data_IF_236923370552
#
_entry.id   IF_236923370552
#
_cell.length_a   1.000
_cell.length_b   1.000
_cell.length_c   1.000
_cell.angle_alpha   90.00
_cell.angle_beta   90.00
_cell.angle_gamma   90.00
#
_symmetry.space_group_name_H-M   'P 1'
#
loop_
_entity.id
_entity.type
_entity.pdbx_description
1 polymer ?
#
# COMPACT_ATOMS: atom_id res chain seq x y z
N UNK A 1 -1.13 -12.65 10.22
CA UNK A 1 -1.18 -12.69 8.84
C UNK A 1 -0.01 -13.64 8.02
N UNK A 2 -0.77 -14.04 6.94
CA UNK A 2 -0.25 -15.11 6.37
C UNK A 2 0.38 -14.34 4.78
N UNK A 3 1.45 -15.01 4.54
CA UNK A 3 2.19 -14.61 2.98
C UNK A 3 0.66 -15.34 1.89
N UNK A 4 0.54 -14.32 0.94
CA UNK A 4 -0.18 -15.10 -0.53
C UNK A 4 0.80 -15.51 -1.17
N UNK A 5 0.54 -17.17 -1.48
CA UNK A 5 1.35 -17.56 -2.10
C UNK A 5 0.67 -18.68 -3.29
N UNK A 6 -0.54 -19.36 -2.97
CA UNK A 6 -0.87 -20.09 -3.82
C UNK A 6 -3.10 -19.41 -4.01
N UNK A 7 -2.57 -18.67 -5.08
CA UNK A 7 -3.88 -17.97 -5.35
C UNK A 7 -3.86 -18.21 -7.11
N UNK A 8 -4.80 -18.39 -7.66
CA UNK A 8 -5.48 -19.05 -9.29
C UNK A 8 -5.51 -17.04 -9.58
N UNK A 9 -5.01 -17.17 -11.00
CA UNK A 9 -5.11 -15.62 -11.96
C UNK A 9 -6.36 -14.85 -11.19
N UNK A 10 -7.38 -15.64 -11.71
CA UNK A 10 -8.95 -15.51 -11.29
C UNK A 10 -9.23 -14.67 -9.74
N UNK A 11 -8.56 -15.69 -8.51
CA UNK A 11 -8.74 -15.07 -7.01
C UNK A 11 -8.42 -13.54 -7.27
N UNK A 12 -6.63 -13.39 -7.72
CA UNK A 12 -5.86 -12.34 -7.77
C UNK A 12 -6.70 -11.03 -8.54
N UNK A 13 -7.37 -11.50 -9.52
CA UNK A 13 -7.83 -10.75 -9.92
C UNK A 13 -9.50 -9.96 -9.44
N UNK A 14 -9.82 -11.42 -8.96
CA UNK A 14 -10.84 -10.91 -7.64
C UNK A 14 -11.30 -10.16 -6.55
N UNK A 15 -9.97 -10.42 -5.93
CA UNK A 15 -9.51 -9.86 -4.98
C UNK A 15 -8.76 -8.52 -5.17
N UNK A 16 -7.96 -8.37 -6.44
CA UNK A 16 -7.11 -7.02 -6.41
C UNK A 16 -8.73 -5.74 -6.95
N UNK A 17 -9.82 -6.60 -7.24
CA UNK A 17 -11.12 -5.45 -7.80
C UNK A 17 -10.92 -5.21 -6.21
N UNK A 18 -11.15 -6.24 -5.13
CA UNK A 18 -12.43 -5.67 -3.80
C UNK A 18 -11.25 -4.90 -3.66
N UNK A 19 -10.09 -4.82 -3.49
CA UNK A 19 -9.15 -3.66 -2.62
C UNK A 19 -9.17 -2.78 -3.12
N UNK A 20 -9.34 -2.94 -4.43
CA UNK A 20 -9.42 -1.42 -5.51
C UNK A 20 -10.94 -0.66 -5.12
N UNK A 21 -11.97 -1.47 -4.82
CA UNK A 21 -13.02 -1.12 -4.92
C UNK A 21 -13.12 -0.37 -3.31
N UNK A 22 -12.39 -1.33 -2.25
CA UNK A 22 -12.29 -0.85 -1.14
C UNK A 22 -11.48 0.67 -0.83
N UNK A 23 -10.55 1.07 -1.49
CA UNK A 23 -10.06 2.04 -1.03
C UNK A 23 -10.81 3.34 -2.21
N UNK A 24 -11.22 3.26 -3.31
CA UNK A 24 -12.14 3.94 -4.24
C UNK A 24 -12.93 4.30 -3.28
N UNK A 25 -14.23 3.41 -2.85
CA UNK A 25 -14.91 3.98 -1.58
C UNK A 25 -14.73 4.70 -0.60
N UNK A 26 -13.35 4.80 0.21
CA UNK A 26 -13.32 6.02 0.87
C UNK A 26 -13.49 7.25 0.27
N UNK A 27 -13.27 7.49 -1.05
CA UNK A 27 -13.59 8.62 -1.56
C UNK A 27 -13.08 10.15 -1.22
N UNK A 28 -11.23 9.42 -1.11
CA UNK A 28 -10.23 10.53 -0.06
C UNK A 28 -9.05 10.77 -0.57
N UNK A 29 -8.39 11.84 -0.70
CA UNK A 29 -6.77 11.88 -1.32
C UNK A 29 -6.54 11.76 -2.49
N UNK A 30 -5.41 10.93 -3.34
CA UNK A 30 -5.19 10.87 -4.52
C UNK A 30 -6.07 10.02 -5.53
N UNK A 31 -6.72 9.12 -5.15
CA UNK A 31 -7.87 8.11 -5.58
C UNK A 31 -8.83 8.97 -6.04
N UNK A 32 -9.21 10.31 -5.66
CA UNK A 32 -10.04 11.57 -6.01
C UNK A 32 -9.73 12.18 -7.26
N UNK A 33 -8.48 12.15 -8.08
CA UNK A 33 -7.47 12.29 -8.97
C UNK A 33 -8.18 11.50 -10.55
N UNK A 34 -8.52 10.33 -10.47
CA UNK A 34 -8.60 9.61 -11.55
C UNK A 34 -9.97 9.30 -11.55
N UNK A 35 -10.52 8.76 -12.53
CA UNK A 35 -11.48 8.10 -12.54
C UNK A 35 -11.71 6.44 -11.71
N UNK A 36 -12.98 6.16 -10.73
CA UNK A 36 -13.04 5.24 -10.19
C UNK A 36 -12.57 3.78 -10.30
N UNK A 37 -12.99 3.74 -12.14
CA UNK A 37 -12.97 2.30 -12.84
C UNK A 37 -10.97 2.25 -12.81
N UNK A 38 -10.56 2.97 -13.44
CA UNK A 38 -8.68 3.75 -13.14
C UNK A 38 -8.25 3.13 -12.00
N UNK A 39 -8.72 3.62 -10.68
CA UNK A 39 -8.31 3.07 -9.49
C UNK A 39 -8.29 1.91 -9.16
N UNK A 40 -10.13 1.39 -9.44
CA UNK A 40 -10.09 0.03 -9.23
C UNK A 40 -9.11 -0.84 -10.16
N UNK A 41 -8.83 -0.32 -11.27
CA UNK A 41 -7.71 -1.43 -12.36
C UNK A 41 -6.17 -1.19 -11.99
N UNK A 42 -6.02 0.06 -11.44
CA UNK A 42 -4.57 0.05 -10.90
C UNK A 42 -4.46 -0.65 -9.78
N UNK A 43 -5.16 -0.73 -8.91
CA UNK A 43 -5.14 -1.68 -7.94
C UNK A 43 -4.78 -3.55 -7.90
N UNK A 44 -6.00 -3.26 -9.11
CA UNK A 44 -5.83 -5.26 -9.13
C UNK A 44 -4.53 -5.57 -9.74
N UNK A 45 -3.68 -4.28 -10.53
CA UNK A 45 -2.35 -4.86 -11.45
C UNK A 45 -1.42 -4.20 -10.13
N UNK A 46 -1.73 -3.82 -9.45
CA UNK A 46 -0.27 -4.08 -8.14
C UNK A 46 -0.58 -4.77 -7.05
N UNK A 47 -2.25 -5.70 -7.21
CA UNK A 47 -2.24 -6.73 -5.92
C UNK A 47 -1.34 -7.29 -6.77
N UNK A 48 -1.49 -7.70 -7.82
CA UNK A 48 -0.87 -8.93 -8.87
C UNK A 48 1.03 -8.87 -8.47
N UNK A 49 1.05 -7.29 -8.86
CA UNK A 49 2.59 -7.28 -9.05
C UNK A 49 3.07 -7.80 -7.43
N UNK A 50 2.48 -7.48 -6.15
CA UNK A 50 2.87 -7.43 -4.73
C UNK A 50 2.90 -9.16 -4.81
N UNK A 51 1.62 -10.02 -5.30
CA UNK A 51 1.45 -11.51 -5.32
C UNK A 51 2.93 -11.67 -5.74
N UNK A 52 3.17 -11.49 -7.39
CA UNK A 52 4.16 -11.85 -8.15
C UNK A 52 5.62 -11.76 -7.30
N UNK A 53 5.83 -10.67 -6.48
CA UNK A 53 7.17 -10.10 -5.92
C UNK A 53 6.74 -10.86 -4.78
N UNK A 54 6.27 -11.74 -4.30
CA UNK A 54 6.44 -12.61 -2.91
C UNK A 54 6.49 -11.64 -1.52
N UNK A 55 5.23 -10.37 -1.91
CA UNK A 55 5.26 -9.52 -0.36
C UNK A 55 4.11 -9.21 -0.56
N UNK A 56 3.08 -9.91 -0.75
CA UNK A 56 1.54 -9.52 -0.40
C UNK A 56 1.23 -11.03 0.68
N UNK A 57 0.20 -10.33 1.63
CA UNK A 57 -0.13 -10.61 2.63
C UNK A 57 -1.56 -10.61 2.80
N UNK A 58 -2.34 -11.60 3.69
CA UNK A 58 -3.34 -10.92 3.88
C UNK A 58 -3.80 -11.91 5.56
N UNK A 59 -4.95 -11.86 6.12
CA UNK A 59 -5.34 -11.32 7.24
C UNK A 59 -5.29 -13.33 7.80
N UNK A 60 -5.87 -13.80 7.34
CA UNK A 60 -6.45 -15.06 7.15
C UNK A 60 -7.38 -15.78 5.85
N UNK A 61 -8.10 -16.93 5.84
CA UNK A 61 -8.27 -17.90 4.77
C UNK A 61 -9.62 -16.72 4.43
N UNK A 62 -10.21 -15.94 5.18
CA UNK A 62 -11.45 -15.47 4.75
C UNK A 62 -11.07 -13.90 4.14
N UNK A 63 -9.79 -13.71 3.79
CA UNK A 63 -9.58 -12.45 3.05
C UNK A 63 -9.40 -11.45 3.77
N UNK A 64 -9.59 -10.81 5.22
CA UNK A 64 -11.07 -9.76 5.57
C UNK A 64 -10.21 -8.41 5.30
N UNK A 65 -8.28 -8.49 5.06
CA UNK A 65 -8.04 -7.21 3.93
C UNK A 65 -6.18 -8.47 3.90
N UNK A 66 -5.76 -6.90 3.57
CA UNK A 66 -4.34 -7.21 2.82
C UNK A 66 -3.60 -6.21 2.94
N UNK A 67 -2.04 -6.94 2.49
CA UNK A 67 -1.05 -6.14 3.58
C UNK A 67 0.11 -5.87 2.10
N UNK A 68 0.51 -5.73 1.71
CA UNK A 68 1.96 -5.31 1.15
C UNK A 68 3.18 -4.52 1.54
N UNK A 69 4.51 -4.93 2.36
CA UNK A 69 5.42 -4.36 2.73
C UNK A 69 6.88 -5.29 2.40
N UNK A 70 7.66 -4.40 2.23
CA UNK A 70 9.05 -4.75 1.61
C UNK A 70 10.11 -4.05 3.00
N UNK A 71 10.94 -4.93 2.72
CA UNK A 71 12.63 -3.92 3.52
C UNK A 71 12.87 -3.09 2.63
N UNK A 72 13.88 -2.01 3.11
CA UNK A 72 14.53 -1.38 2.45
C UNK A 72 15.74 -2.30 1.46
N UNK A 73 15.99 -3.17 2.16
CA UNK A 73 17.06 -4.18 1.46
C UNK A 73 16.35 -4.85 0.64
N UNK A 74 14.72 -5.13 0.50
CA UNK A 74 14.49 -6.42 -0.85
C UNK A 74 15.07 -5.64 -1.98
N UNK A 75 15.37 -6.75 -2.96
CA UNK A 75 15.68 -6.84 -4.41
C UNK A 75 14.12 -6.45 -5.04
N UNK A 76 13.96 -5.10 -5.60
CA UNK A 76 12.95 -5.21 -6.50
C UNK A 76 13.18 -6.06 -7.64
N UNK A 77 12.27 -7.14 -8.12
CA UNK A 77 12.14 -8.12 -9.16
C UNK A 77 11.80 -7.37 -10.62
N UNK A 78 12.72 -7.22 -11.42
CA UNK A 78 12.41 -6.49 -12.44
C UNK A 78 11.25 -7.01 -14.14
N UNK A 79 11.13 -8.18 -13.70
CA UNK A 79 10.11 -8.85 -14.67
C UNK A 79 8.89 -8.83 -13.59
N UNK A 80 8.54 -8.84 -12.33
CA UNK A 80 6.85 -8.60 -11.78
C UNK A 80 6.62 -6.88 -12.17
N UNK A 81 7.76 -6.03 -12.37
CA UNK A 81 7.82 -4.90 -12.33
C UNK A 81 7.55 -4.09 -13.88
N UNK A 82 8.36 -4.74 -14.91
CA UNK A 82 7.81 -4.77 -16.30
C UNK A 82 6.40 -5.28 -16.61
N UNK A 83 6.60 -6.43 -15.95
CA UNK A 83 5.09 -6.99 -16.25
C UNK A 83 3.66 -6.45 -15.92
N UNK A 84 3.94 -5.52 -14.68
CA UNK A 84 2.75 -4.24 -14.04
C UNK A 84 2.91 -3.14 -14.89
N UNK A 85 3.66 -2.75 -15.27
CA UNK A 85 3.75 -1.50 -16.54
C UNK A 85 3.14 -1.70 -17.81
N UNK A 86 3.64 -3.19 -18.39
CA UNK A 86 3.32 -3.36 -19.63
C UNK A 86 1.55 -3.48 -19.23
N UNK A 87 1.08 -4.08 -18.16
CA UNK A 87 -0.57 -3.75 -18.55
C UNK A 87 -0.97 -3.06 -17.80
N UNK A 88 -0.34 -1.76 -16.85
CA UNK A 88 -0.98 -0.38 -16.93
C UNK A 88 -1.53 0.26 -17.73
N UNK A 89 -0.22 0.03 -18.86
CA UNK A 89 -0.21 0.77 -20.46
C UNK A 89 -1.43 0.22 -21.29
N UNK A 90 -1.59 -1.44 -21.44
CA UNK A 90 -2.68 -2.12 -22.26
C UNK A 90 -3.83 -1.84 -21.60
N UNK A 91 -4.30 -1.63 -20.64
CA UNK A 91 -5.06 -1.99 -19.80
C UNK A 91 -5.93 -0.40 -18.95
N UNK A 92 -5.50 0.74 -18.77
CA UNK A 92 -5.78 1.67 -18.80
C UNK A 92 -5.89 2.94 -19.44
N UNK A 93 -6.12 4.00 -19.30
CA UNK A 93 -6.26 5.18 -20.34
C UNK A 93 -4.58 5.88 -19.99
N UNK A 94 -3.93 6.12 -20.79
CA UNK A 94 -3.05 6.93 -20.88
C UNK A 94 -2.31 7.67 -19.59
N UNK A 95 -3.66 8.72 -19.44
CA UNK A 95 -4.11 9.82 -18.59
C UNK A 95 -3.68 9.62 -17.07
N UNK A 96 -4.57 8.14 -16.98
CA UNK A 96 -4.97 7.78 -15.87
C UNK A 96 -3.55 6.76 -15.43
N UNK A 97 -2.52 5.88 -16.48
CA UNK A 97 -0.58 5.80 -16.09
C UNK A 97 -0.16 6.84 -15.66
N UNK A 98 -0.28 8.40 -16.13
CA UNK A 98 0.52 9.38 -15.57
C UNK A 98 -0.06 9.48 -14.65
N UNK A 99 -1.09 9.76 -14.06
CA UNK A 99 -1.80 9.96 -12.54
C UNK A 99 -0.85 8.73 -11.82
N UNK A 100 -1.04 7.36 -12.11
CA UNK A 100 -0.52 6.64 -11.04
C UNK A 100 0.75 6.88 -10.79
N UNK A 101 1.62 6.87 -11.87
CA UNK A 101 3.14 7.07 -11.87
C UNK A 101 3.62 8.64 -11.35
N UNK A 102 2.65 9.74 -11.39
CA UNK A 102 2.63 10.86 -10.56
C UNK A 102 2.72 10.42 -8.89
N UNK A 103 1.84 9.80 -8.72
CA UNK A 103 1.12 9.34 -7.16
C UNK A 103 2.26 8.39 -6.60
N UNK A 104 3.05 7.66 -7.15
CA UNK A 104 4.13 6.75 -6.57
C UNK A 104 5.38 7.30 -6.04
N UNK A 105 5.50 8.54 -5.43
CA UNK A 105 6.26 9.68 -4.87
C UNK A 105 6.60 8.80 -3.59
N UNK A 106 7.67 8.07 -3.41
CA UNK A 106 7.94 7.31 -2.53
C UNK A 106 8.40 8.71 -1.09
N UNK A 107 7.63 9.62 -0.34
CA UNK A 107 8.40 10.36 0.47
C UNK A 107 9.08 10.24 1.87
N UNK A 108 8.84 9.06 2.19
CA UNK A 108 9.64 7.92 3.41
C UNK A 108 11.02 7.52 2.88
N UNK A 109 11.13 7.22 1.39
CA UNK A 109 12.69 6.83 1.17
C UNK A 109 13.35 8.04 0.84
N UNK A 110 13.02 9.17 0.77
CA UNK A 110 13.25 10.94 1.08
C UNK A 110 14.18 10.60 2.58
N UNK A 111 12.79 11.20 3.03
CA UNK A 111 13.59 10.98 4.50
C UNK A 111 14.03 9.89 5.26
N UNK A 112 13.86 8.67 5.35
CA UNK A 112 14.85 7.80 5.78
C UNK A 112 15.82 7.06 4.95
N UNK A 113 16.60 7.94 3.82
CA UNK A 113 17.43 7.52 2.98
C UNK A 113 18.99 7.18 4.14
N UNK A 114 19.14 7.92 4.93
CA UNK A 114 20.08 7.65 5.32
C UNK A 114 20.28 6.38 7.12
N UNK A 115 18.79 5.97 6.96
CA UNK A 115 18.76 4.56 7.78
C UNK A 115 19.12 3.18 6.51
N UNK A 116 19.68 2.31 7.68
CA UNK A 116 20.27 1.04 6.91
C UNK A 116 19.38 0.62 6.45
N UNK A 117 18.32 -0.28 7.24
CA UNK A 117 17.14 -0.73 6.72
C UNK A 117 15.63 -0.18 7.48
N UNK A 118 15.12 -0.35 6.70
CA UNK A 118 13.34 0.07 7.38
C UNK A 118 11.90 -1.02 6.30
N UNK A 119 11.28 -1.26 7.06
CA UNK A 119 10.06 -1.61 6.71
C UNK A 119 9.21 -0.88 6.15
N UNK A 120 9.26 -1.11 5.20
CA UNK A 120 7.60 -0.17 3.90
C UNK A 120 6.65 -0.85 3.94
N UNK A 121 5.86 0.27 4.28
CA UNK A 121 4.57 -0.26 3.72
C UNK A 121 4.21 0.27 3.01
N UNK A 122 3.44 -0.40 1.84
CA UNK A 122 3.23 -0.14 0.59
C UNK A 122 1.79 -0.06 -0.11
N UNK A 123 1.19 -1.05 1.12
CA UNK A 123 -0.62 -1.06 0.86
C UNK A 123 -1.08 -1.19 2.20
N UNK A 124 -2.05 -1.50 2.26
CA UNK A 124 -2.86 -1.81 3.93
C UNK A 124 -4.32 -1.54 2.82
N UNK A 125 -5.16 -2.46 3.26
CA UNK A 125 -6.64 -2.49 2.67
C UNK A 125 -7.39 -3.61 3.80
N UNK A 126 -8.30 -2.95 4.31
CA UNK A 126 -9.59 -3.70 5.12
C UNK A 126 -10.98 -4.12 3.89
N UNK A 127 -11.05 -5.13 3.28
CA UNK A 127 -12.11 -5.16 2.70
C UNK A 127 -14.00 -4.65 3.01
N UNK A 128 -14.70 -4.25 2.14
CA UNK A 128 -15.47 -3.22 2.70
C UNK A 128 -16.64 -3.97 3.78
N UNK A 129 -16.60 -4.72 3.47
CA UNK A 129 -17.53 -6.01 4.53
C UNK A 129 -16.57 -5.78 5.97
N UNK A 130 -15.66 -5.65 5.60
CA UNK A 130 -14.84 -6.16 6.83
C UNK A 130 -14.83 -4.76 8.04
N UNK A 131 -15.15 -3.96 7.35
CA UNK A 131 -14.33 -2.39 7.99
C UNK A 131 -15.20 -2.44 8.51
N UNK A 132 -14.48 -1.00 9.75
CA UNK A 132 -15.27 -0.62 11.20
C UNK A 132 -14.96 -2.20 12.38
N UNK A 133 -14.43 -3.02 12.00
CA UNK A 133 -14.15 -4.19 13.26
C UNK A 133 -12.61 -3.96 13.67
N UNK A 134 -11.75 -3.26 13.33
CA UNK A 134 -10.58 -3.31 14.13
C UNK A 134 -9.13 -3.72 13.19
N UNK A 135 -10.21 -4.42 11.79
CA UNK A 135 -9.00 -5.55 11.38
C UNK A 135 -7.44 -4.39 11.02
N UNK A 136 -7.91 -3.31 10.71
CA UNK A 136 -6.84 -2.39 10.33
C UNK A 136 -5.39 -2.51 11.23
N UNK A 137 -5.70 -2.36 12.47
CA UNK A 137 -4.61 -2.51 13.42
C UNK A 137 -3.94 -4.10 13.69
N UNK A 138 -4.99 -5.05 13.24
CA UNK A 138 -4.36 -6.45 13.56
C UNK A 138 -3.58 -6.70 11.90
N UNK A 139 -3.54 -5.72 11.10
CA UNK A 139 -2.90 -5.85 9.91
C UNK A 139 -1.53 -5.23 9.99
N UNK A 140 -1.23 -3.71 10.60
CA UNK A 140 -0.22 -3.57 10.77
C UNK A 140 0.86 -3.73 11.97
N UNK A 141 0.29 -4.75 12.83
CA UNK A 141 0.87 -5.48 13.86
C UNK A 141 1.89 -6.22 13.35
N UNK A 142 1.99 -6.83 12.27
CA UNK A 142 2.86 -7.78 11.41
C UNK A 142 3.54 -7.38 10.57
N UNK A 143 4.08 -5.94 9.89
CA UNK A 143 5.58 -5.04 9.46
C UNK A 143 5.53 -4.86 11.19
N UNK A 144 4.93 -3.88 11.97
CA UNK A 144 5.41 -3.46 13.24
C UNK A 144 6.15 -4.44 14.02
N UNK A 145 5.79 -5.55 14.04
CA UNK A 145 6.89 -7.13 14.88
C UNK A 145 7.68 -6.94 14.22
N UNK A 146 7.75 -7.12 12.74
CA UNK A 146 9.04 -7.02 11.90
C UNK A 146 10.16 -6.05 12.28
N UNK A 147 9.66 -4.61 11.86
CA UNK A 147 10.58 -4.09 12.40
C UNK A 147 11.01 -3.29 13.79
N UNK A 148 10.28 -4.00 15.36
CA UNK A 148 10.49 -4.31 15.97
C UNK A 148 11.84 -5.31 16.30
N UNK A 149 11.35 -6.43 16.07
CA UNK A 149 12.46 -7.39 15.85
C UNK A 149 13.94 -6.79 15.43
N UNK A 150 13.97 -6.11 14.36
CA UNK A 150 14.68 -5.97 13.55
C UNK A 150 15.83 -4.54 13.82
N UNK A 151 14.87 -3.68 15.22
CA UNK A 151 15.38 -2.35 15.69
C UNK A 151 15.21 -1.33 14.48
N UNK A 152 14.68 -1.41 13.53
CA UNK A 152 14.69 -0.88 12.68
C UNK A 152 12.77 -0.05 12.22
N UNK A 153 13.07 0.99 11.97
CA UNK A 153 11.61 1.60 11.42
C UNK A 153 10.88 0.94 10.85
N UNK A 154 9.19 0.98 10.93
CA UNK A 154 8.25 0.79 9.34
C UNK A 154 7.91 2.31 9.55
N UNK A 155 7.48 2.06 7.94
CA UNK A 155 7.32 3.68 7.74
C UNK A 155 6.34 3.22 6.27
N UNK A 156 5.58 4.18 6.16
CA UNK A 156 4.17 3.86 5.14
C UNK A 156 4.18 6.14 4.92
N UNK A 157 3.70 6.00 3.75
CA UNK A 157 3.32 7.37 3.18
C UNK A 157 2.03 7.14 3.03
N UNK A 158 1.02 8.20 3.67
CA UNK A 158 -0.40 8.53 2.98
C UNK A 158 -0.66 10.29 2.90
N UNK A 159 -1.89 10.26 2.60
CA UNK A 159 -2.73 11.31 1.40
C UNK A 159 -3.69 12.40 2.25
N UNK A 160 -4.26 11.40 3.49
CA UNK A 160 -5.63 12.38 3.93
C UNK A 160 -4.85 12.13 4.94
N UNK A 161 -5.27 13.23 6.09
CA UNK A 161 -5.59 14.18 7.27
C UNK A 161 -6.20 12.58 8.29
N UNK A 162 -6.99 12.19 8.20
CA UNK A 162 -7.46 10.82 8.65
C UNK A 162 -7.19 10.04 8.53
N UNK A 163 -6.32 9.53 7.80
CA UNK A 163 -5.13 8.50 7.69
C UNK A 163 -4.48 8.99 8.31
N UNK A 164 -3.96 9.83 8.55
CA UNK A 164 -2.43 10.31 9.61
C UNK A 164 -3.51 9.58 11.00
N UNK A 165 -4.54 10.39 11.11
CA UNK A 165 -5.17 10.19 12.96
C UNK A 165 -5.44 9.10 13.13
N UNK A 166 -6.03 7.69 11.67
CA UNK A 166 -6.26 6.57 11.92
C UNK A 166 -4.65 5.66 12.14
N UNK A 167 -3.35 6.08 11.76
CA UNK A 167 -2.60 5.57 11.87
C UNK A 167 -1.23 5.94 12.79
N UNK A 168 -1.92 6.68 13.52
CA UNK A 168 -1.89 7.50 14.57
C UNK A 168 -2.13 6.25 16.04
N UNK A 169 -3.64 6.16 15.79
CA UNK A 169 -4.08 5.54 16.84
C UNK A 169 -4.16 3.99 16.32
N UNK A 170 -3.14 3.32 15.64
CA UNK A 170 -2.42 2.24 15.39
C UNK A 170 -0.48 2.29 15.85
N UNK A 171 -0.63 3.72 16.83
CA UNK A 171 1.04 4.05 16.80
C UNK A 171 1.88 4.34 16.16
N UNK A 172 1.32 4.88 15.59
CA UNK A 172 2.43 5.76 14.20
C UNK A 172 2.60 6.88 14.57
N UNK A 173 3.66 7.66 13.93
CA UNK A 173 4.23 9.07 14.73
C UNK A 173 4.27 9.79 13.35
N UNK A 174 3.80 10.91 12.70
CA UNK A 174 4.22 11.59 11.54
C UNK A 174 5.51 11.97 11.66
N UNK A 175 6.41 11.99 10.90
CA UNK A 175 7.72 12.73 10.41
C UNK A 175 7.78 13.50 9.48
N UNK A 176 7.32 13.34 8.59
CA UNK A 176 7.15 14.35 7.62
C UNK A 176 5.71 14.64 6.63
N UNK A 177 5.74 15.65 6.02
CA UNK A 177 4.75 16.60 5.34
C UNK A 177 5.42 17.23 4.14
N UNK A 178 4.60 16.72 3.31
CA UNK A 178 4.98 17.58 1.37
C UNK A 178 4.38 17.78 0.86
N UNK A 179 3.35 19.29 0.68
CA UNK A 179 2.35 19.85 -0.68
C UNK A 179 3.09 19.35 -2.06
N UNK A 180 2.24 18.25 -2.39
CA UNK A 180 2.27 17.98 -4.03
C UNK A 180 1.85 19.03 -4.85
N UNK A 181 2.29 18.98 -6.32
CA UNK A 181 2.40 20.20 -7.05
C UNK A 181 0.67 20.66 -7.41
N UNK A 182 -0.03 19.55 -7.50
CA UNK A 182 -1.44 19.30 -7.18
C UNK A 182 -2.34 19.64 -5.93
N UNK A 183 -1.61 20.13 -5.06
CA UNK A 183 -2.00 20.83 -4.06
C UNK A 183 -2.43 19.92 -2.87
N UNK A 184 -2.51 18.94 -2.95
CA UNK A 184 -2.89 17.64 -1.82
C UNK A 184 -1.17 17.70 -0.92
N UNK A 185 -1.47 17.05 0.36
CA UNK A 185 -0.32 16.59 0.95
C UNK A 185 -0.22 15.04 1.06
N UNK A 186 0.89 14.82 0.76
CA UNK A 186 1.76 13.59 1.36
C UNK A 186 2.53 13.48 3.01
N UNK A 187 1.88 12.68 3.64
CA UNK A 187 2.41 12.22 4.84
C UNK A 187 3.19 10.77 5.11
N UNK A 188 4.62 11.37 5.83
CA UNK A 188 5.18 9.91 6.13
C UNK A 188 4.87 9.75 7.83
N UNK A 189 4.39 8.75 7.62
CA UNK A 189 4.29 7.94 9.69
C UNK A 189 5.21 6.56 9.48
N UNK A 190 6.05 6.80 10.45
CA UNK A 190 7.05 5.70 11.08
C UNK A 190 6.39 5.01 12.33
N UNK A 191 5.95 3.40 12.57
CA UNK A 191 6.30 3.47 13.86
C UNK A 191 7.63 2.30 14.35
N UNK A 192 8.21 2.90 15.47
CA UNK A 192 9.27 2.36 16.35
C UNK A 192 8.71 1.73 17.62
N UNK A 193 9.69 0.51 17.99
CA UNK A 193 10.01 0.39 19.35
C UNK A 193 10.20 1.39 20.34
N UNK A 194 9.67 1.84 21.45
CA UNK A 194 10.03 2.70 22.41
C UNK A 194 11.49 2.32 22.96
#
# INVERSE_FOLDING_TARGET
>A
MQKVNSMTKEELAHYGTLIGEAFAAEGDGIATTAPREDIIKAFEIMTEYFYNSGVLYTTSDNHEGFLAYWRKSTKIKLKPALHMVGRMLREMSFRSVRIVAGSSEELYAKVYKKEKDYVAVSMVVVLREYQGKGYMKRILEHPFSEAAREGIPCVLDTDTALKVAKYTKCGMKNTAKKQLKSGQYLYTMEYRED
#
